data_IF_266924294892
#
_entry.id   IF_266924294892
#
_cell.length_a   1.000
_cell.length_b   1.000
_cell.length_c   1.000
_cell.angle_alpha   90.00
_cell.angle_beta   90.00
_cell.angle_gamma   90.00
#
_symmetry.space_group_name_H-M   'P 1'
#
loop_
_entity.id
_entity.type
_entity.pdbx_description
1 polymer ?
#
# COMPACT_ATOMS: atom_id res chain seq x y z
N UNK A 1 8.35 -20.65 25.42
CA UNK A 1 8.97 -21.48 24.69
C UNK A 1 9.71 -19.70 24.20
N UNK A 2 11.61 -19.57 24.56
CA UNK A 2 12.39 -18.63 24.58
C UNK A 2 13.32 -18.57 23.21
N UNK A 3 13.53 -19.90 22.75
CA UNK A 3 14.25 -20.36 21.96
C UNK A 3 13.40 -19.44 20.58
N UNK A 4 12.18 -19.75 20.28
CA UNK A 4 10.87 -19.28 19.11
C UNK A 4 11.20 -18.11 19.43
N UNK A 5 10.79 -17.29 20.61
CA UNK A 5 10.75 -16.00 20.71
C UNK A 5 12.08 -15.02 20.66
N UNK A 6 13.33 -15.50 20.55
CA UNK A 6 14.44 -15.10 20.08
C UNK A 6 15.15 -15.13 18.68
N UNK A 7 14.45 -16.48 18.26
CA UNK A 7 14.25 -16.24 16.55
C UNK A 7 13.54 -15.22 16.11
N UNK A 8 12.38 -15.46 16.37
CA UNK A 8 11.08 -13.90 15.59
C UNK A 8 11.61 -12.94 16.07
N UNK A 9 12.55 -12.64 16.78
CA UNK A 9 13.18 -11.12 17.10
C UNK A 9 13.90 -11.23 16.36
N UNK A 10 14.84 -11.80 16.23
CA UNK A 10 16.23 -11.91 15.32
C UNK A 10 15.42 -11.27 13.43
N UNK A 11 14.77 -12.08 13.26
CA UNK A 11 14.22 -11.98 12.04
C UNK A 11 13.56 -10.32 12.08
N UNK A 12 12.34 -10.25 13.40
CA UNK A 12 12.23 -8.66 13.07
C UNK A 12 13.13 -7.77 13.01
N UNK A 13 14.32 -7.86 13.30
CA UNK A 13 14.92 -6.99 13.19
C UNK A 13 16.05 -6.78 12.08
N UNK A 14 16.27 -7.85 11.71
CA UNK A 14 16.55 -8.27 9.87
C UNK A 14 15.57 -7.21 8.83
N UNK A 15 14.58 -7.79 8.92
CA UNK A 15 13.00 -6.94 8.25
C UNK A 15 13.32 -5.36 8.95
N UNK A 16 13.58 -5.06 9.96
CA UNK A 16 13.42 -3.55 10.07
C UNK A 16 14.47 -3.00 9.48
N UNK A 17 15.78 -3.70 9.72
CA UNK A 17 16.77 -2.73 8.79
C UNK A 17 16.69 -2.87 7.59
N UNK A 18 16.13 -4.13 6.64
CA UNK A 18 16.01 -3.72 5.51
C UNK A 18 15.16 -2.91 5.03
N UNK A 19 14.12 -2.50 5.75
CA UNK A 19 13.32 -1.30 5.71
C UNK A 19 13.94 -0.11 5.39
N UNK A 20 14.60 0.10 6.51
CA UNK A 20 15.17 0.93 6.45
C UNK A 20 16.45 1.79 5.55
N UNK A 21 16.93 0.95 5.32
CA UNK A 21 17.99 0.63 4.51
C UNK A 21 17.33 1.06 3.20
N UNK A 22 16.88 -0.17 2.57
CA UNK A 22 16.32 -0.28 0.97
C UNK A 22 14.95 0.49 1.00
N UNK A 23 14.06 1.00 1.65
CA UNK A 23 13.01 1.61 1.26
C UNK A 23 13.32 2.98 2.02
N UNK A 24 13.92 3.47 2.94
CA UNK A 24 13.55 4.82 3.45
C UNK A 24 15.09 5.67 2.97
N UNK A 25 15.87 4.77 3.55
CA UNK A 25 17.17 5.54 2.90
C UNK A 25 18.04 5.67 1.74
N UNK A 26 17.75 4.79 0.08
CA UNK A 26 17.75 4.70 -0.75
C UNK A 26 16.61 5.12 -1.41
N UNK A 27 15.92 5.45 -0.83
CA UNK A 27 14.44 6.18 -1.47
C UNK A 27 14.80 7.80 -1.33
N UNK A 28 15.35 8.28 -0.57
CA UNK A 28 15.81 9.55 -0.35
C UNK A 28 17.63 9.79 -1.20
N UNK A 29 18.04 8.85 -1.24
CA UNK A 29 19.34 8.56 -2.84
C UNK A 29 18.97 9.10 -4.15
N UNK A 30 17.53 9.40 -4.05
CA UNK A 30 16.70 9.71 -6.00
C UNK A 30 17.14 7.83 -6.23
N UNK A 31 17.39 6.94 -6.01
CA UNK A 31 17.61 5.59 -6.63
C UNK A 31 16.67 5.09 -7.33
N UNK A 32 15.18 5.78 -7.16
CA UNK A 32 13.80 5.00 -7.63
C UNK A 32 14.21 3.20 -7.13
N UNK A 33 14.52 3.14 -6.34
CA UNK A 33 14.89 1.29 -5.62
C UNK A 33 13.84 1.30 -5.14
N UNK A 34 13.04 0.01 -5.17
CA UNK A 34 11.87 -0.67 -4.15
C UNK A 34 12.55 -1.67 -3.50
N UNK A 35 11.99 -2.25 -1.78
CA UNK A 35 12.03 -2.49 -1.50
C UNK A 35 11.16 -3.98 -1.78
N UNK A 36 12.13 -5.05 -1.73
CA UNK A 36 11.85 -6.69 -1.91
C UNK A 36 12.22 -7.44 -1.31
N UNK A 37 11.74 -8.12 -0.17
CA UNK A 37 12.65 -9.21 0.52
C UNK A 37 13.17 -9.97 -0.08
N UNK A 38 12.48 -10.63 -1.16
CA UNK A 38 13.16 -11.45 -2.41
C UNK A 38 14.10 -10.78 -3.10
N UNK A 39 15.05 -9.72 -2.92
CA UNK A 39 15.80 -8.92 -3.55
C UNK A 39 16.70 -10.03 -4.38
N UNK A 40 17.02 -10.87 -4.67
CA UNK A 40 17.91 -11.93 -5.24
C UNK A 40 16.70 -12.80 -6.30
N UNK A 41 15.53 -12.52 -6.33
CA UNK A 41 14.69 -13.12 -7.46
C UNK A 41 13.91 -11.54 -8.13
N UNK A 42 14.07 -10.80 -7.48
CA UNK A 42 12.99 -9.90 -7.76
C UNK A 42 13.72 -8.25 -7.91
N UNK A 43 13.27 -7.72 -9.32
CA UNK A 43 13.76 -6.40 -9.72
C UNK A 43 12.44 -5.40 -9.86
N UNK A 44 12.36 -5.09 -8.33
CA UNK A 44 10.57 -3.87 -8.35
C UNK A 44 10.90 -2.68 -9.31
N UNK A 45 9.89 -1.96 -9.60
CA UNK A 45 10.44 -0.54 -10.59
C UNK A 45 9.05 -0.20 -10.01
N UNK A 46 8.96 0.85 -9.78
CA UNK A 46 8.30 2.53 -9.79
C UNK A 46 7.26 2.37 -11.34
N UNK A 47 7.59 1.77 -12.57
CA UNK A 47 6.16 1.78 -13.56
C UNK A 47 5.40 1.36 -13.16
N UNK A 48 5.44 0.17 -12.46
CA UNK A 48 4.37 -0.94 -12.08
C UNK A 48 4.03 -0.15 -10.92
N UNK A 49 2.57 0.40 -10.72
CA UNK A 49 1.21 0.47 -9.53
C UNK A 49 1.58 -0.88 -8.60
N UNK A 50 1.18 -2.30 -9.38
CA UNK A 50 0.85 -3.50 -8.59
C UNK A 50 2.06 -4.42 -9.51
N UNK A 51 2.61 -5.15 -8.64
CA UNK A 51 2.40 -5.11 -7.33
C UNK A 51 3.40 -4.27 -6.57
N UNK A 52 4.08 -3.71 -7.12
CA UNK A 52 5.63 -3.18 -6.77
C UNK A 52 5.44 -2.06 -6.07
N UNK A 53 4.55 -1.13 -6.74
CA UNK A 53 4.93 0.03 -5.71
C UNK A 53 3.60 0.20 -4.54
N UNK A 54 2.54 -0.60 -4.67
CA UNK A 54 1.36 -1.03 -3.22
C UNK A 54 2.25 -1.49 -2.53
N UNK A 55 2.80 -2.88 -3.01
CA UNK A 55 3.81 -3.26 -1.90
C UNK A 55 4.62 -2.27 -0.85
N UNK A 56 5.13 -1.23 -1.46
CA UNK A 56 5.90 -0.05 -0.34
C UNK A 56 4.90 0.70 0.37
N UNK A 57 3.73 0.50 0.68
CA UNK A 57 3.12 1.26 0.95
C UNK A 57 2.58 0.41 2.78
N UNK A 58 3.33 -1.24 2.51
CA UNK A 58 3.15 -2.20 3.46
C UNK A 58 3.07 -1.16 5.02
N UNK A 59 4.42 -0.65 5.16
CA UNK A 59 4.72 -0.37 6.52
C UNK A 59 4.00 0.75 6.92
N UNK A 60 3.07 1.49 5.73
CA UNK A 60 2.22 2.47 6.15
C UNK A 60 0.72 1.90 6.79
N UNK A 61 0.02 0.52 5.82
CA UNK A 61 -1.30 0.07 6.50
C UNK A 61 -0.53 -0.87 7.30
N UNK A 62 0.62 -1.13 8.24
CA UNK A 62 0.91 -2.31 9.36
C UNK A 62 1.67 -1.18 10.40
N UNK A 63 1.16 0.34 10.21
CA UNK A 63 1.71 1.08 10.88
C UNK A 63 2.85 0.83 11.56
N UNK A 64 3.90 0.79 10.75
CA UNK A 64 5.57 0.46 11.43
C UNK A 64 5.91 1.60 10.98
N UNK A 65 6.89 1.67 11.85
CA UNK A 65 8.08 2.80 12.31
C UNK A 65 7.32 4.22 12.03
N UNK A 66 8.66 5.10 11.82
CA UNK A 66 8.11 6.71 12.16
C UNK A 66 6.84 6.83 11.31
N UNK A 67 6.09 7.61 12.06
CA UNK A 67 5.35 8.81 11.28
C UNK A 67 6.04 9.35 10.04
N UNK A 68 6.61 10.20 10.24
CA UNK A 68 7.21 11.05 9.20
C UNK A 68 8.14 10.12 7.92
N UNK A 69 8.27 8.82 8.13
CA UNK A 69 8.89 8.10 6.96
C UNK A 69 7.31 7.41 6.44
N UNK A 70 6.66 6.81 7.24
CA UNK A 70 5.36 6.29 6.39
C UNK A 70 4.78 7.03 5.37
N UNK A 71 4.79 8.19 6.12
CA UNK A 71 4.46 9.96 5.17
C UNK A 71 5.29 10.06 4.12
N UNK A 72 6.70 10.08 4.04
CA UNK A 72 7.09 10.53 2.82
C UNK A 72 7.24 9.36 2.12
N UNK A 73 7.27 8.11 2.02
CA UNK A 73 6.77 6.74 1.67
C UNK A 73 5.64 7.03 0.67
N UNK A 74 4.51 7.52 0.97
CA UNK A 74 2.89 8.02 0.53
C UNK A 74 3.20 8.95 -0.45
N UNK A 75 3.75 10.06 -0.09
CA UNK A 75 3.96 11.39 -0.92
C UNK A 75 4.69 10.74 -2.61
N UNK A 76 6.04 9.63 -2.14
CA UNK A 76 6.49 9.08 -3.11
C UNK A 76 5.77 8.09 -4.22
N UNK A 77 4.96 7.60 -3.83
CA UNK A 77 3.91 6.62 -3.91
C UNK A 77 2.74 7.56 -4.86
N UNK A 78 2.08 8.56 -4.04
CA UNK A 78 1.02 9.21 -5.14
C UNK A 78 1.59 10.14 -6.14
N UNK A 79 2.96 10.87 -5.58
CA UNK A 79 3.78 11.09 -6.75
C UNK A 79 4.26 10.40 -8.31
N UNK A 80 4.17 9.56 -7.61
CA UNK A 80 4.74 8.36 -9.43
C UNK A 80 2.80 8.02 -9.76
N UNK A 81 2.15 7.83 -9.24
CA UNK A 81 1.06 7.13 -9.44
C UNK A 81 -0.12 8.73 -8.78
N UNK A 82 -0.62 9.33 -9.13
CA UNK A 82 -1.53 10.32 -9.20
C UNK A 82 -2.82 10.05 -9.50
N UNK A 83 -3.32 8.92 -10.32
CA UNK A 83 -4.43 8.96 -10.62
C UNK A 83 -4.81 7.76 -9.58
N UNK A 84 -4.39 7.19 -8.66
CA UNK A 84 -4.65 6.26 -8.12
C UNK A 84 -6.39 5.71 -7.63
N UNK A 85 -6.68 6.85 -6.93
CA UNK A 85 -7.80 7.32 -6.53
C UNK A 85 -9.15 7.11 -6.86
N UNK A 86 -8.55 7.48 -8.25
CA UNK A 86 -9.78 8.28 -9.34
C UNK A 86 -10.48 6.33 -10.27
N UNK A 87 -10.11 5.17 -9.59
CA UNK A 87 -10.13 4.39 -10.72
C UNK A 87 -10.34 3.03 -9.97
N UNK A 88 -10.90 2.16 -10.68
CA UNK A 88 -11.81 1.25 -10.88
C UNK A 88 -10.87 -0.06 -10.23
N UNK A 89 -11.10 -1.11 -9.85
CA UNK A 89 -10.66 -2.45 -10.09
C UNK A 89 -11.17 -2.72 -11.25
N UNK A 90 -10.68 -3.44 -12.34
CA UNK A 90 -11.05 -3.92 -13.52
C UNK A 90 -10.04 -5.42 -12.98
N UNK A 91 -10.91 -6.42 -13.63
CA UNK A 91 -9.74 -7.25 -14.13
C UNK A 91 -10.63 -8.38 -15.47
N UNK A 92 -9.59 -8.23 -15.89
CA UNK A 92 -8.10 -9.20 -15.83
C UNK A 92 -7.16 -8.89 -17.20
N UNK A 93 -6.84 -8.12 -17.65
CA UNK A 93 -5.58 -7.34 -18.08
C UNK A 93 -4.12 -6.44 -17.03
N UNK A 94 -3.18 -7.10 -17.53
CA UNK A 94 -2.02 -7.04 -16.40
C UNK A 94 -1.30 -5.47 -17.21
N UNK A 95 -1.80 -5.10 -18.37
CA UNK A 95 -1.08 -3.59 -18.53
C UNK A 95 -1.90 -1.80 -17.97
N UNK A 96 -1.63 -2.34 -16.60
CA UNK A 96 -1.67 -0.96 -15.78
C UNK A 96 -2.77 -0.06 -16.91
N UNK A 97 -3.84 -0.22 -16.15
CA UNK A 97 -5.03 0.75 -15.86
C UNK A 97 -5.87 0.20 -14.84
N UNK A 98 -5.18 -0.60 -13.55
CA UNK A 98 -5.29 -0.42 -11.96
C UNK A 98 -6.09 -1.53 -12.20
N UNK A 99 -6.23 -2.23 -12.03
CA UNK A 99 -6.48 -3.92 -11.61
C UNK A 99 -5.57 -4.06 -10.36
N UNK A 100 -6.50 -5.06 -9.53
CA UNK A 100 -6.08 -5.25 -7.84
C UNK A 100 -6.10 -4.22 -7.31
N UNK A 101 -6.68 -4.32 -6.14
CA UNK A 101 -6.85 -4.39 -4.69
C UNK A 101 -6.44 -2.60 -4.25
N UNK A 102 -6.87 -1.71 -4.73
CA UNK A 102 -6.56 -0.13 -4.10
C UNK A 102 -6.46 -0.08 -2.97
N UNK A 103 -7.83 -1.21 -2.31
CA UNK A 103 -8.09 -1.23 -0.62
C UNK A 103 -7.16 -0.93 0.41
N UNK A 104 -6.25 -2.00 -0.13
CA UNK A 104 -4.92 -1.01 0.78
C UNK A 104 -4.17 0.08 1.04
N UNK A 105 -4.56 0.56 -0.23
CA UNK A 105 -3.56 1.63 -0.55
C UNK A 105 -4.53 2.64 -0.06
N UNK A 106 -6.25 2.85 -0.25
CA UNK A 106 -6.69 3.36 0.51
C UNK A 106 -6.46 3.35 2.12
N UNK A 107 -6.63 2.47 2.49
CA UNK A 107 -6.14 2.19 3.84
C UNK A 107 -4.59 3.02 4.83
N UNK A 108 -3.58 2.82 3.27
CA UNK A 108 -2.37 3.28 3.76
C UNK A 108 -2.67 5.13 3.83
N UNK A 109 -3.35 4.86 2.58
CA UNK A 109 -3.65 6.98 2.78
C UNK A 109 -4.46 7.33 3.81
N UNK A 110 -5.50 6.99 4.20
CA UNK A 110 -6.30 7.06 5.50
C UNK A 110 -5.36 6.75 6.91
N UNK A 111 -4.50 6.04 7.04
CA UNK A 111 -3.23 5.95 8.20
C UNK A 111 -2.29 7.16 8.11
N UNK A 112 -2.02 7.97 7.09
CA UNK A 112 -1.18 9.20 6.83
C UNK A 112 -2.03 10.88 6.74
N UNK A 113 -3.45 10.47 6.63
CA UNK A 113 -3.87 11.60 6.78
C UNK A 113 -4.60 12.04 5.22
N UNK A 114 -4.52 11.32 4.47
CA UNK A 114 -4.84 11.68 2.99
C UNK A 114 -6.58 11.79 2.72
N UNK A 115 -7.11 12.48 3.30
CA UNK A 115 -8.40 12.40 3.23
C UNK A 115 -9.36 12.28 2.03
N UNK A 116 -8.64 13.93 1.24
CA UNK A 116 -9.15 13.78 -0.10
C UNK A 116 -9.16 12.54 -0.93
N UNK A 117 -7.88 11.96 -1.02
CA UNK A 117 -8.06 11.04 -1.77
C UNK A 117 -8.66 9.48 -1.48
N UNK A 118 -8.68 8.99 0.32
CA UNK A 118 -9.77 8.20 0.26
C UNK A 118 -10.47 8.79 0.24
N UNK A 119 -11.41 9.20 0.40
CA UNK A 119 -12.91 10.06 0.02
C UNK A 119 -13.18 9.39 -0.82
N UNK A 120 -12.51 10.29 -2.35
CA UNK A 120 -12.54 10.13 -3.49
C UNK A 120 -12.65 8.43 -3.68
N UNK A 121 -11.68 7.61 -3.62
CA UNK A 121 -11.24 6.41 -3.31
C UNK A 121 -12.85 5.60 -2.66
N UNK A 122 -13.48 5.99 -1.86
CA UNK A 122 -14.79 5.04 -1.17
C UNK A 122 -15.37 5.28 -2.10
N UNK A 123 -15.92 6.77 -2.47
CA UNK A 123 -16.50 7.27 -3.23
C UNK A 123 -16.84 6.22 -4.85
N UNK A 124 -15.49 6.13 -5.72
CA UNK A 124 -15.22 5.46 -6.52
C UNK A 124 -15.82 4.23 -6.85
N UNK A 125 -15.20 3.57 -5.64
CA UNK A 125 -15.09 2.07 -4.92
C UNK A 125 -16.74 1.89 -4.98
N UNK A 126 -17.71 3.06 -4.06
CA UNK A 126 -18.81 2.47 -3.84
C UNK A 126 -20.10 2.75 -5.45
N UNK A 127 -19.77 3.47 -5.93
CA UNK A 127 -20.22 3.74 -7.43
C UNK A 127 -20.22 2.65 -8.39
N UNK A 128 -18.81 2.38 -8.67
CA UNK A 128 -18.72 1.20 -9.29
C UNK A 128 -18.41 -0.69 -9.67
N UNK A 129 -18.25 -0.34 -7.80
CA UNK A 129 -18.03 -2.19 -7.57
C UNK A 129 -18.64 -2.42 -6.44
N UNK A 130 -19.19 -1.22 -5.50
CA UNK A 130 -20.44 -2.03 -4.31
C UNK A 130 -21.66 -1.58 -5.07
N UNK A 131 -22.13 -1.02 -5.23
CA UNK A 131 -23.31 -0.72 -6.48
C UNK A 131 -24.10 -1.80 -7.44
N UNK A 132 -23.03 -1.92 -8.10
CA UNK A 132 -23.21 -3.03 -9.18
C UNK A 132 -23.30 -4.52 -8.39
N UNK A 133 -23.34 -4.73 -7.09
CA UNK A 133 -23.14 -6.21 -6.43
C UNK A 133 -21.58 -6.61 -6.25
N UNK A 134 -21.05 -6.07 -6.30
CA UNK A 134 -19.63 -6.48 -6.57
C UNK A 134 -19.34 -7.99 -7.21
N UNK A 135 -19.60 -7.30 -8.24
CA UNK A 135 -19.17 -8.69 -9.46
C UNK A 135 -17.77 -8.59 -9.32
N UNK A 136 -17.64 -10.60 -9.55
CA UNK A 136 -16.64 -10.65 -9.72
C UNK A 136 -15.60 -10.34 -10.76
N UNK A 137 -14.26 -10.14 -10.71
CA UNK A 137 -13.42 -10.52 -8.74
C UNK A 137 -13.35 -9.73 -7.62
N UNK A 138 -13.67 -9.75 -6.77
CA UNK A 138 -12.82 -9.67 -5.64
C UNK A 138 -12.44 -10.51 -4.57
N UNK A 139 -11.79 -10.05 -3.37
CA UNK A 139 -11.42 -10.67 -2.27
C UNK A 139 -12.07 -10.58 -1.22
N UNK A 140 -11.98 -11.47 -0.09
CA UNK A 140 -12.18 -11.00 1.23
C UNK A 140 -11.41 -10.18 1.96
N UNK A 141 -9.92 -9.99 1.54
CA UNK A 141 -8.99 -9.11 1.87
C UNK A 141 -9.52 -7.63 1.75
N UNK A 142 -9.93 -7.48 0.20
CA UNK A 142 -10.44 -6.20 -0.16
C UNK A 142 -11.72 -4.99 0.28
N UNK A 143 -12.21 -6.61 0.90
CA UNK A 143 -13.69 -5.67 1.93
C UNK A 143 -13.19 -5.36 2.86
N UNK A 144 -12.32 -6.10 3.67
CA UNK A 144 -11.64 -5.79 4.82
C UNK A 144 -10.94 -4.22 4.87
N UNK A 145 -10.14 -4.51 3.84
CA UNK A 145 -9.25 -3.18 3.77
C UNK A 145 -10.05 -2.29 3.40
N UNK A 146 -10.84 -2.16 2.70
CA UNK A 146 -12.51 -0.92 2.55
C UNK A 146 -12.74 -0.39 3.60
N UNK A 147 -13.21 -1.50 4.92
CA UNK A 147 -13.90 -0.80 5.79
C UNK A 147 -12.81 -0.61 6.91
N UNK A 148 -11.55 -0.90 6.88
CA UNK A 148 -10.64 -0.04 7.64
C UNK A 148 -10.61 1.40 6.81
N UNK A 149 -10.17 1.63 5.74
CA UNK A 149 -9.99 2.99 5.28
C UNK A 149 -11.49 3.53 5.99
N UNK A 150 -12.73 3.32 5.19
CA UNK A 150 -13.94 3.74 5.82
C UNK A 150 -14.01 4.48 7.47
N UNK A 151 -13.23 3.50 8.04
CA UNK A 151 -13.60 3.29 9.31
C UNK A 151 -12.76 4.79 10.06
N UNK A 152 -11.21 4.76 9.63
CA UNK A 152 -10.23 5.69 9.03
C UNK A 152 -10.51 7.20 9.00
N UNK A 153 -11.25 7.12 7.94
CA UNK A 153 -11.66 7.99 7.04
C UNK A 153 -12.67 8.89 7.84
N UNK A 154 -13.68 8.53 8.40
CA UNK A 154 -14.60 8.93 8.93
C UNK A 154 -13.84 9.80 10.55
N UNK A 155 -12.10 9.42 10.88
CA UNK A 155 -12.08 9.98 11.37
C UNK A 155 -11.23 11.26 11.35
N UNK A 156 -10.62 11.45 9.85
CA UNK A 156 -10.37 12.37 9.67
C UNK A 156 -10.80 13.91 9.37
N UNK A 157 -10.26 14.76 9.65
CA UNK A 157 -10.65 16.32 9.39
C UNK A 157 -10.55 16.72 8.31
#
# INVERSE_FOLDING_TARGET
>A
DQGKVNYWTSYANTLSQGIQTYLWDDVNQGSNKLYAWASDQLNPSWLYCYPDGIAQLWPTWARYGPSLRRSATWRGYKSRFPGWASTTPAYPDISCPLHYTEAPTAYAAAQVGDKQSVDLWLMNSQINWINPGRPYPWTVADSGFRALAAQKAATLQ
#
